data_IF_332153728951
#
_entry.id   IF_332153728951
#
_cell.length_a   1.000
_cell.length_b   1.000
_cell.length_c   1.000
_cell.angle_alpha   90.00
_cell.angle_beta   90.00
_cell.angle_gamma   90.00
#
_symmetry.space_group_name_H-M   'P 1'
#
loop_
_entity.id
_entity.type
_entity.pdbx_description
1 polymer ?
#
# COMPACT_ATOMS: atom_id res chain seq x y z
N UNK A 1 1.26 23.12 -3.04
CA UNK A 1 1.95 21.04 -3.28
C UNK A 1 -0.07 20.52 -2.28
N UNK A 2 -0.25 20.03 -3.28
CA UNK A 2 -1.80 19.08 -2.88
C UNK A 2 -1.57 18.41 -1.61
N UNK A 3 -1.68 18.47 -0.89
CA UNK A 3 -1.98 18.02 0.73
C UNK A 3 -2.32 16.25 0.55
N UNK A 4 -1.46 15.54 0.87
CA UNK A 4 -1.27 13.86 0.55
C UNK A 4 -2.63 13.86 0.83
N UNK A 5 -3.49 13.89 2.28
CA UNK A 5 -4.49 13.82 2.93
C UNK A 5 -5.68 14.04 1.70
N UNK A 6 -5.85 14.79 1.29
CA UNK A 6 -6.90 15.85 0.26
C UNK A 6 -6.97 14.84 -0.82
N UNK A 7 -5.51 14.26 -1.34
CA UNK A 7 -5.71 13.29 -2.30
C UNK A 7 -6.26 11.94 -1.94
N UNK A 8 -5.61 11.62 -1.33
CA UNK A 8 -6.26 10.02 -0.72
C UNK A 8 -7.98 10.34 -0.03
N UNK A 9 -8.09 11.06 0.06
CA UNK A 9 -9.69 11.44 0.61
C UNK A 9 -10.25 11.53 -0.48
N UNK A 10 -10.03 12.04 -1.81
CA UNK A 10 -10.66 11.96 -2.89
C UNK A 10 -11.35 11.40 -3.50
N UNK A 11 -10.00 10.01 -3.39
CA UNK A 11 -9.68 8.75 -4.25
C UNK A 11 -10.29 7.93 -3.54
N UNK A 12 -10.20 7.79 -1.86
CA UNK A 12 -10.73 6.57 -0.69
C UNK A 12 -12.33 6.62 -1.20
N UNK A 13 -12.76 4.81 -1.01
CA UNK A 13 -14.23 4.46 -0.78
C UNK A 13 -14.36 3.96 0.46
N UNK A 14 -15.68 4.78 0.90
CA UNK A 14 -15.73 3.98 1.88
C UNK A 14 -17.00 2.93 1.71
N UNK A 15 -16.44 1.36 2.39
CA UNK A 15 -17.61 0.16 2.12
C UNK A 15 -17.55 0.22 3.27
N UNK A 16 -19.24 0.25 4.13
CA UNK A 16 -19.27 -0.14 5.57
C UNK A 16 -19.71 -2.13 5.27
N UNK A 17 -19.72 -2.25 6.50
CA UNK A 17 -19.90 -3.79 6.88
C UNK A 17 -18.81 -4.64 5.61
N UNK A 18 -17.86 -4.38 5.47
CA UNK A 18 -16.93 -5.60 4.31
C UNK A 18 -15.41 -5.50 5.49
N UNK A 19 -15.15 -6.74 5.55
CA UNK A 19 -15.55 -8.00 5.21
C UNK A 19 -17.26 -8.86 5.73
N UNK A 20 -17.30 -8.57 7.02
CA UNK A 20 -17.64 -8.71 7.78
C UNK A 20 -18.77 -7.40 8.26
N UNK A 21 -19.73 -7.43 9.47
CA UNK A 21 -20.51 -6.28 9.95
C UNK A 21 -19.87 -6.04 11.02
N UNK A 22 -19.88 -4.19 10.74
CA UNK A 22 -19.08 -3.76 11.91
C UNK A 22 -17.51 -2.99 11.58
N UNK A 23 -17.03 -3.68 10.24
CA UNK A 23 -15.68 -3.02 9.23
C UNK A 23 -16.27 -1.94 8.85
N UNK A 24 -15.45 -0.78 9.19
CA UNK A 24 -15.86 0.26 8.34
C UNK A 24 -14.32 0.01 7.24
N UNK A 25 -14.47 -0.35 5.96
CA UNK A 25 -13.91 -0.86 5.11
C UNK A 25 -13.03 0.66 4.15
N UNK A 26 -11.77 0.92 4.18
CA UNK A 26 -11.55 1.62 3.47
C UNK A 26 -10.71 1.24 2.19
N UNK A 27 -11.85 1.19 1.07
CA UNK A 27 -10.89 0.76 -0.22
C UNK A 27 -10.03 1.58 -1.32
N UNK A 28 -8.78 1.49 -0.91
CA UNK A 28 -7.61 2.56 -1.61
C UNK A 28 -7.00 1.66 -2.98
N UNK A 29 -8.46 0.90 -3.52
CA UNK A 29 -8.00 0.11 -5.12
C UNK A 29 -7.93 1.87 -6.34
N UNK A 30 -8.94 2.75 -5.85
CA UNK A 30 -8.78 3.57 -6.67
C UNK A 30 -7.83 4.79 -6.36
N UNK A 31 -7.29 4.87 -5.48
CA UNK A 31 -5.75 5.70 -4.80
C UNK A 31 -4.76 5.00 -5.76
N UNK A 32 -4.55 3.56 -5.44
CA UNK A 32 -3.61 3.08 -6.15
C UNK A 32 -3.42 2.81 -7.59
N UNK A 33 -4.81 2.88 -8.32
CA UNK A 33 -5.14 3.47 -9.75
C UNK A 33 -4.99 4.72 -10.69
N UNK A 34 -5.15 5.29 -9.38
CA UNK A 34 -4.78 6.76 -10.13
C UNK A 34 -2.94 7.66 -10.18
N UNK A 35 -2.90 7.64 -10.96
CA UNK A 35 -1.48 7.80 -11.06
C UNK A 35 -1.08 9.11 -10.13
N UNK A 36 -1.49 10.02 -9.69
CA UNK A 36 -1.24 10.96 -8.63
C UNK A 36 -1.55 10.49 -7.72
N UNK A 37 -2.57 9.75 -7.33
CA UNK A 37 -2.94 8.50 -6.01
C UNK A 37 -1.72 8.07 -5.54
N UNK A 38 -1.33 6.97 -6.40
CA UNK A 38 -0.45 6.15 -6.64
C UNK A 38 0.94 6.73 -5.91
N UNK A 39 1.83 7.88 -7.10
CA UNK A 39 2.74 8.62 -6.58
C UNK A 39 2.85 9.40 -5.55
N UNK A 40 2.00 10.09 -4.60
CA UNK A 40 2.13 10.70 -3.38
C UNK A 40 1.92 9.91 -2.58
N UNK A 41 1.07 8.41 -2.34
CA UNK A 41 1.33 7.43 -1.09
C UNK A 41 2.52 6.68 -1.04
N UNK A 42 2.97 6.63 -2.51
CA UNK A 42 4.76 6.06 -2.44
C UNK A 42 5.49 7.18 -2.07
N UNK A 43 5.74 8.30 -2.91
CA UNK A 43 6.69 8.99 -2.27
C UNK A 43 6.84 9.48 -0.49
N UNK A 44 5.12 9.71 -0.14
CA UNK A 44 5.08 9.81 2.00
C UNK A 44 5.80 8.34 2.40
N UNK A 45 5.40 6.95 1.87
CA UNK A 45 5.82 5.50 2.55
C UNK A 45 7.17 5.73 2.83
N UNK A 46 7.76 6.33 1.43
CA UNK A 46 9.41 5.64 1.12
C UNK A 46 10.03 6.83 2.54
N UNK A 47 9.56 7.85 1.99
CA UNK A 47 10.18 9.10 2.68
C UNK A 47 9.85 8.60 4.13
N UNK A 48 9.65 8.05 4.72
CA UNK A 48 9.15 7.16 6.10
C UNK A 48 10.06 6.16 6.23
N UNK A 49 10.64 5.52 5.08
CA UNK A 49 11.08 4.47 5.11
C UNK A 49 12.73 4.64 5.09
N UNK A 50 12.86 5.79 4.88
CA UNK A 50 14.68 5.74 4.39
C UNK A 50 15.09 5.25 5.40
N UNK A 51 16.50 4.59 4.95
CA UNK A 51 17.38 3.96 6.07
C UNK A 51 16.65 2.24 6.15
N UNK A 52 15.95 2.27 5.21
CA UNK A 52 15.34 0.77 5.32
C UNK A 52 16.09 -0.16 4.42
N UNK A 53 16.54 -1.47 5.06
CA UNK A 53 17.43 -2.51 3.80
C UNK A 53 16.52 -3.27 3.17
N UNK A 54 15.20 -3.09 3.45
CA UNK A 54 14.00 -4.00 2.73
C UNK A 54 12.63 -3.85 3.12
N UNK A 55 11.74 -3.66 2.02
CA UNK A 55 10.15 -3.30 1.81
C UNK A 55 10.11 -4.42 2.56
N UNK A 56 8.78 -5.16 3.40
CA UNK A 56 7.68 -6.18 3.55
C UNK A 56 6.05 -6.14 3.46
N UNK A 57 6.39 -6.41 1.95
CA UNK A 57 4.72 -6.09 1.47
C UNK A 57 3.72 -7.60 2.00
N UNK A 58 2.69 -7.16 2.71
CA UNK A 58 1.73 -7.66 3.23
C UNK A 58 0.68 -8.51 2.71
N UNK A 59 0.69 -9.73 2.22
CA UNK A 59 -0.82 -10.08 1.53
C UNK A 59 -0.39 -9.24 0.15
N UNK A 60 -1.96 -9.42 -0.57
CA UNK A 60 -1.95 -9.03 -2.21
C UNK A 60 -1.65 -7.42 -2.69
N UNK A 61 -2.69 -6.82 -1.15
CA UNK A 61 -2.65 -5.41 -1.66
C UNK A 61 -1.34 -4.56 -0.75
N UNK A 62 -0.84 -5.48 -0.28
CA UNK A 62 0.30 -5.06 0.69
C UNK A 62 1.26 -4.96 -0.92
N UNK A 63 1.48 -5.97 -1.71
CA UNK A 63 2.51 -6.05 -2.36
C UNK A 63 2.33 -4.98 -3.52
N UNK A 64 1.43 -4.28 -3.67
CA UNK A 64 1.49 -2.87 -4.76
C UNK A 64 1.53 -2.11 -4.75
N UNK A 65 1.74 -1.84 -3.21
CA UNK A 65 2.14 -0.39 -2.57
C UNK A 65 4.14 -0.76 -2.56
N UNK A 66 3.98 -1.97 -2.03
CA UNK A 66 5.54 -2.57 -1.10
C UNK A 66 6.46 -2.67 -2.48
N UNK A 67 6.21 -3.02 -3.49
CA UNK A 67 6.75 -3.04 -4.31
C UNK A 67 7.31 -1.56 -4.81
N UNK A 68 6.08 -0.63 -4.96
CA UNK A 68 6.87 0.79 -5.87
C UNK A 68 7.20 1.46 -4.76
N UNK A 69 7.56 1.24 -3.31
CA UNK A 69 8.00 1.82 -2.19
C UNK A 69 9.52 1.44 -2.53
N UNK A 70 9.67 0.18 -2.44
CA UNK A 70 10.74 -0.76 -2.81
C UNK A 70 11.61 -0.10 -3.70
N UNK A 71 11.09 0.02 -5.31
CA UNK A 71 11.64 0.95 -7.04
C UNK A 71 12.22 2.38 -6.04
N UNK A 72 10.70 3.33 -5.15
CA UNK A 72 11.91 4.38 -5.39
C UNK A 72 12.84 4.68 -4.34
N UNK A 73 12.78 3.48 -3.76
CA UNK A 73 14.00 3.55 -2.18
C UNK A 73 15.76 2.79 -3.09
N UNK A 74 15.74 1.89 -4.05
CA UNK A 74 16.24 1.39 -4.70
C UNK A 74 16.92 0.39 -3.75
N UNK A 75 15.71 -0.56 -3.43
CA UNK A 75 15.80 -1.63 -2.67
C UNK A 75 15.20 -2.62 -2.64
N UNK A 76 15.12 -4.05 -2.12
CA UNK A 76 14.71 -5.21 -2.01
C UNK A 76 13.10 -5.37 -1.92
N UNK A 77 12.30 -6.27 -2.29
CA UNK A 77 10.65 -6.49 -1.75
C UNK A 77 10.89 -8.03 -1.53
N UNK A 78 10.11 -7.85 0.09
CA UNK A 78 9.78 -9.55 0.59
C UNK A 78 8.38 -9.55 0.50
N UNK A 79 7.82 -10.88 -0.13
CA UNK A 79 6.00 -11.16 0.19
C UNK A 79 5.68 -11.65 1.14
N UNK A 80 4.80 -11.13 2.45
CA UNK A 80 4.64 -12.06 3.49
C UNK A 80 3.57 -12.54 3.53
N UNK A 81 3.27 -13.39 3.47
CA UNK A 81 1.63 -14.10 3.35
C UNK A 81 1.19 -15.00 4.73
N UNK A 82 -0.01 -15.30 4.39
CA UNK A 82 -0.69 -16.37 5.20
C UNK A 82 -0.02 -17.44 5.52
N UNK A 83 0.14 -18.27 6.30
CA UNK A 83 0.53 -19.39 6.45
C UNK A 83 0.35 -20.23 5.09
N UNK A 84 1.53 -21.47 4.57
CA UNK A 84 0.66 -21.97 3.61
C UNK A 84 0.90 -21.99 2.32
N UNK A 85 1.18 -20.17 2.10
CA UNK A 85 1.02 -19.73 0.83
C UNK A 85 2.19 -19.42 0.20
N UNK A 86 3.19 -18.97 0.66
CA UNK A 86 4.76 -19.49 0.25
C UNK A 86 5.15 -20.94 -0.07
N UNK A 87 5.80 -20.89 -1.28
CA UNK A 87 6.87 -22.11 -1.70
C UNK A 87 7.51 -22.79 -0.30
N UNK A 88 7.44 -24.09 -0.46
CA UNK A 88 8.51 -24.52 0.93
C UNK A 88 9.84 -24.41 0.37
N UNK A 89 10.86 -24.46 1.47
CA UNK A 89 12.22 -24.09 1.27
C UNK A 89 12.95 -25.39 0.12
#
# INVERSE_FOLDING_TARGET
MTDIAEVIASLVREVPDFPEPGVQFKDLTPVLADARGLAAVTHAVADAARGADLIAGVDARGFLLGGAVALSLGIGVLAVRKGGKLPPP
#
